data_IF_615040801228
#
_entry.id   IF_615040801228
#
_cell.length_a   1.000
_cell.length_b   1.000
_cell.length_c   1.000
_cell.angle_alpha   90.00
_cell.angle_beta   90.00
_cell.angle_gamma   90.00
#
_symmetry.space_group_name_H-M   'P 1'
#
loop_
_entity.id
_entity.type
_entity.pdbx_description
1 polymer ?
#
# COMPACT_ATOMS: atom_id res chain seq x y z
N UNK A 1 15.67 6.34 1.65
CA UNK A 1 16.68 5.54 0.89
C UNK A 1 17.83 5.00 2.54
N UNK A 2 19.00 5.78 2.96
CA UNK A 2 20.02 5.41 3.82
C UNK A 2 19.57 5.21 5.22
N UNK A 3 18.24 5.22 5.32
CA UNK A 3 17.60 4.42 6.88
C UNK A 3 17.04 2.98 6.18
N UNK A 4 16.41 2.78 5.36
CA UNK A 4 16.23 1.57 4.95
C UNK A 4 17.40 0.70 4.82
N UNK A 5 18.08 1.03 4.30
CA UNK A 5 19.69 0.27 3.93
C UNK A 5 20.39 -0.21 4.91
N UNK A 6 20.40 0.60 6.19
CA UNK A 6 20.76 0.24 7.14
C UNK A 6 19.77 -0.47 8.17
N UNK A 7 18.46 -0.94 8.30
CA UNK A 7 17.82 -2.01 8.42
C UNK A 7 17.97 -3.09 7.96
N UNK A 8 18.12 -2.62 6.27
CA UNK A 8 18.36 -4.47 5.57
C UNK A 8 19.78 -4.68 5.84
N UNK A 9 20.83 -3.92 5.93
CA UNK A 9 22.54 -4.57 6.71
C UNK A 9 22.02 -4.59 8.33
N UNK A 10 21.29 -4.78 9.04
CA UNK A 10 21.51 -5.40 10.35
C UNK A 10 20.27 -6.58 10.44
N UNK A 11 20.17 -6.97 8.90
CA UNK A 11 19.10 -8.35 8.82
C UNK A 11 17.74 -8.05 8.46
N UNK A 12 17.46 -7.13 8.67
CA UNK A 12 15.71 -7.22 7.83
C UNK A 12 15.46 -7.62 6.42
N UNK A 13 14.72 -8.32 5.90
CA UNK A 13 14.40 -8.75 4.83
C UNK A 13 14.17 -8.20 3.73
N UNK A 14 13.28 -6.93 4.26
CA UNK A 14 12.44 -5.85 3.42
C UNK A 14 12.00 -4.82 4.46
N UNK A 15 12.16 -3.51 3.99
CA UNK A 15 11.52 -2.32 5.07
C UNK A 15 10.09 -1.53 4.22
N UNK A 16 8.96 -1.50 4.89
CA UNK A 16 7.96 -0.57 4.03
C UNK A 16 8.29 0.77 4.67
N UNK A 17 8.70 2.04 4.01
CA UNK A 17 8.36 3.37 4.20
C UNK A 17 7.11 3.54 4.13
N UNK A 18 6.07 4.07 5.14
CA UNK A 18 5.17 5.13 5.20
C UNK A 18 5.28 6.50 4.78
N UNK A 19 4.89 7.19 3.81
CA UNK A 19 5.06 8.41 3.71
C UNK A 19 3.46 9.36 3.84
N UNK A 20 2.58 8.95 4.45
CA UNK A 20 1.23 9.44 4.68
C UNK A 20 0.57 9.92 3.21
N UNK A 21 0.25 10.85 2.53
CA UNK A 21 -0.09 11.34 1.65
C UNK A 21 0.67 10.81 0.24
N UNK A 22 2.18 10.72 0.52
CA UNK A 22 2.89 10.69 -0.86
C UNK A 22 3.19 9.08 -0.56
N UNK A 23 2.35 8.23 -0.10
CA UNK A 23 2.01 6.80 -0.40
C UNK A 23 3.00 5.96 0.11
N UNK A 24 3.70 4.83 -0.23
CA UNK A 24 4.32 4.30 0.08
C UNK A 24 5.18 3.15 -0.17
N UNK A 25 6.79 3.17 0.05
CA UNK A 25 8.01 2.23 -0.68
C UNK A 25 7.84 1.16 0.13
N UNK A 26 8.36 -0.01 -0.68
CA UNK A 26 8.88 -1.12 -0.62
C UNK A 26 10.32 -1.54 -0.96
N UNK A 27 11.07 -1.69 -0.10
CA UNK A 27 12.73 -1.76 -0.56
C UNK A 27 12.66 -3.64 0.39
N UNK A 28 13.79 -4.39 -0.52
CA UNK A 28 14.28 -5.37 -0.13
C UNK A 28 15.57 -5.02 -0.67
N UNK A 29 16.05 -6.27 -0.76
CA UNK A 29 17.66 -5.55 -1.43
C UNK A 29 17.75 -6.12 -2.71
N UNK A 30 16.87 -6.72 -3.46
CA UNK A 30 16.86 -6.71 -5.30
C UNK A 30 15.72 -6.44 -5.62
N UNK A 31 14.25 -5.87 -4.82
CA UNK A 31 13.53 -5.63 -5.35
C UNK A 31 13.12 -4.37 -4.34
N UNK A 32 12.07 -3.03 -5.07
CA UNK A 32 11.78 -1.94 -4.88
C UNK A 32 10.67 -1.36 -5.85
N UNK A 33 9.50 -0.98 -5.02
CA UNK A 33 8.25 -0.64 -5.87
C UNK A 33 7.95 0.39 -4.55
N UNK A 34 6.33 1.06 -5.25
CA UNK A 34 5.74 2.08 -4.82
C UNK A 34 4.95 2.14 -4.93
N UNK A 35 3.81 2.50 -3.99
CA UNK A 35 2.56 2.79 -4.67
C UNK A 35 2.21 4.33 -4.06
N UNK A 36 1.03 5.02 -4.60
CA UNK A 36 0.92 6.24 -4.46
C UNK A 36 -0.21 6.16 -3.29
N UNK A 37 -0.50 7.33 -2.62
CA UNK A 37 -1.62 7.23 -1.29
C UNK A 37 -3.13 7.32 -2.40
N UNK A 38 -4.00 6.32 -1.94
CA UNK A 38 -5.07 6.86 -2.87
C UNK A 38 -5.64 8.38 -2.42
N UNK A 39 -5.97 8.62 -3.76
CA UNK A 39 -6.68 9.78 -3.95
C UNK A 39 -7.96 10.43 -2.94
N UNK A 40 -8.50 10.97 -2.01
CA UNK A 40 -9.62 10.96 -1.29
C UNK A 40 -9.56 12.56 -1.56
N UNK A 41 -10.93 12.62 -1.60
CA UNK A 41 -11.81 14.17 -1.30
C UNK A 41 -11.86 14.77 -0.23
N UNK A 42 -11.64 14.38 1.03
CA UNK A 42 -11.76 15.05 2.29
C UNK A 42 -11.15 13.69 3.55
N UNK A 43 -10.37 14.65 3.34
CA UNK A 43 -9.24 13.99 5.10
C UNK A 43 -10.42 14.38 6.19
N UNK A 44 -10.27 13.54 6.78
CA UNK A 44 -11.30 13.60 8.25
C UNK A 44 -10.10 13.37 9.17
N UNK A 45 -9.51 12.54 9.16
CA UNK A 45 -8.41 12.38 10.58
C UNK A 45 -7.35 11.40 9.92
N UNK A 46 -6.12 11.35 10.03
CA UNK A 46 -5.24 10.62 9.63
C UNK A 46 -4.56 9.48 10.60
N UNK A 47 -5.19 9.60 12.05
CA UNK A 47 -5.38 8.87 12.73
C UNK A 47 -5.54 7.00 12.34
N UNK A 48 -4.65 6.00 13.16
CA UNK A 48 -4.99 4.77 12.57
C UNK A 48 -4.51 4.44 10.81
N UNK A 49 -4.35 5.42 9.67
CA UNK A 49 -4.48 5.33 8.94
C UNK A 49 -3.24 4.46 7.88
N UNK A 50 -2.04 4.18 9.26
CA UNK A 50 -0.83 3.29 9.39
C UNK A 50 -1.02 2.22 10.09
N UNK A 51 -2.30 1.78 10.63
CA UNK A 51 -2.53 0.12 11.03
C UNK A 51 -3.13 -0.29 10.39
N UNK A 52 -3.88 0.68 9.62
CA UNK A 52 -4.62 0.22 8.66
C UNK A 52 -3.85 -0.29 7.33
N UNK A 53 -3.02 0.62 6.87
CA UNK A 53 -1.85 -0.17 5.92
C UNK A 53 -1.29 -1.05 6.49
N UNK A 54 -0.96 -1.43 7.44
CA UNK A 54 0.11 -2.80 7.79
C UNK A 54 -1.28 -3.65 8.13
N UNK A 55 -2.38 -3.26 8.28
CA UNK A 55 -3.22 -4.87 8.37
C UNK A 55 -3.82 -4.74 6.78
N UNK A 56 -3.92 -4.25 5.70
CA UNK A 56 -4.10 -4.10 4.37
C UNK A 56 -2.80 -5.04 3.95
N UNK A 57 -2.36 -5.04 4.08
CA UNK A 57 -0.98 -5.17 3.21
C UNK A 57 -0.78 -6.90 4.16
N UNK A 58 -0.63 -6.70 5.08
CA UNK A 58 -0.48 -8.56 6.04
C UNK A 58 -1.67 -9.11 5.48
N UNK A 59 -3.08 -8.58 5.45
CA UNK A 59 -4.24 -9.20 5.55
C UNK A 59 -3.80 -9.79 4.14
N UNK A 60 -3.49 -8.99 2.92
CA UNK A 60 -3.83 -9.23 1.72
C UNK A 60 -2.49 -10.77 1.58
N UNK A 61 -1.29 -10.72 2.10
CA UNK A 61 -0.25 -11.73 1.46
C UNK A 61 -0.84 -12.84 2.21
N UNK A 62 -1.67 -12.97 3.95
CA UNK A 62 -1.93 -14.24 4.30
C UNK A 62 -3.07 -14.73 3.76
N UNK A 63 -4.03 -14.09 2.72
CA UNK A 63 -5.14 -14.64 2.04
C UNK A 63 -4.61 -15.40 0.84
N UNK A 64 -3.73 -14.68 0.31
CA UNK A 64 -3.10 -14.83 -0.97
C UNK A 64 -1.97 -16.22 -0.79
N UNK A 65 -1.53 -16.31 0.19
CA UNK A 65 -0.35 -17.07 0.52
C UNK A 65 1.21 -17.37 -0.04
N UNK A 66 1.19 -15.91 -1.16
CA UNK A 66 2.11 -16.02 -1.78
C UNK A 66 3.10 -14.34 -1.54
N UNK A 67 4.06 -14.58 -1.65
CA UNK A 67 5.53 -13.55 -1.37
C UNK A 67 6.13 -13.01 -2.37
N UNK A 68 6.12 -13.36 -3.60
CA UNK A 68 6.62 -12.92 -5.01
C UNK A 68 6.45 -12.06 -4.97
N UNK A 69 7.43 -10.93 -6.01
CA UNK A 69 7.01 -9.75 -6.26
C UNK A 69 6.13 -9.20 -6.51
N UNK A 70 4.91 -9.71 -7.44
CA UNK A 70 3.67 -9.62 -7.70
C UNK A 70 2.85 -9.30 -6.36
N UNK A 71 2.54 -10.35 -5.62
CA UNK A 71 2.16 -10.55 -4.30
C UNK A 71 1.78 -9.08 -3.43
N UNK A 72 3.48 -9.15 -3.23
CA UNK A 72 3.89 -7.88 -2.52
C UNK A 72 3.46 -6.47 -3.03
N UNK A 73 3.84 -6.51 -4.31
CA UNK A 73 3.08 -5.08 -4.97
C UNK A 73 1.40 -5.08 -4.87
N UNK A 74 0.95 -6.11 -4.83
CA UNK A 74 -0.57 -6.11 -4.57
C UNK A 74 -0.75 -5.84 -3.07
N UNK A 75 0.06 -6.67 -2.35
CA UNK A 75 -0.21 -6.13 -0.75
C UNK A 75 -0.19 -4.65 -0.49
N UNK A 76 0.98 -4.22 -1.01
CA UNK A 76 1.69 -2.92 -0.93
C UNK A 76 0.19 -1.82 -1.59
N UNK A 77 -0.95 -2.08 -2.57
CA UNK A 77 -1.24 -1.30 -2.74
C UNK A 77 -2.79 -1.48 -2.06
N UNK A 78 -3.09 -2.95 -1.73
CA UNK A 78 -4.15 -3.57 -0.76
C UNK A 78 -4.14 -2.42 0.70
N UNK A 79 -2.32 -2.26 1.42
CA UNK A 79 -2.68 -1.33 2.24
C UNK A 79 -2.82 0.18 2.12
N UNK A 80 -1.87 0.24 0.99
CA UNK A 80 -2.63 2.41 0.49
C UNK A 80 -4.18 2.11 0.60
N UNK A 81 -5.10 1.20 0.06
CA UNK A 81 -6.55 1.07 -0.06
C UNK A 81 -7.26 0.97 1.41
N UNK A 82 -6.46 0.16 2.39
CA UNK A 82 -7.09 0.37 3.95
C UNK A 82 -6.75 1.33 4.37
N UNK A 83 -6.08 2.08 4.22
CA UNK A 83 -5.81 3.50 4.64
C UNK A 83 -6.38 4.45 4.47
N UNK A 84 -6.66 4.60 2.78
CA UNK A 84 -7.85 5.30 2.19
C UNK A 84 -8.84 5.72 3.48
N UNK A 85 -9.86 3.95 3.60
CA UNK A 85 -10.58 4.29 3.94
C UNK A 85 -10.79 4.83 5.93
N UNK A 86 -9.80 4.12 6.34
CA UNK A 86 -9.86 4.74 7.78
C UNK A 86 -9.31 6.72 7.92
N UNK A 87 -8.81 7.38 6.61
CA UNK A 87 -8.73 8.70 6.93
C UNK A 87 -10.49 9.44 6.56
N UNK A 88 -11.07 8.50 6.15
CA UNK A 88 -12.13 9.47 5.68
C UNK A 88 -13.32 9.27 6.44
N UNK A 89 -13.39 9.13 7.83
CA UNK A 89 -13.93 9.53 8.90
C UNK A 89 -13.15 9.27 10.36
N UNK A 90 -13.95 10.22 11.45
CA UNK A 90 -13.02 10.40 13.03
C UNK A 90 -12.87 8.88 13.44
N UNK A 91 -13.93 8.00 13.74
CA UNK A 91 -13.48 6.54 13.84
C UNK A 91 -13.15 5.60 12.79
N UNK A 92 -13.12 4.46 13.56
CA UNK A 92 -13.17 3.26 12.80
C UNK A 92 -14.06 2.44 11.86
N UNK A 93 -15.09 3.21 12.48
CA UNK A 93 -16.64 2.80 11.28
C UNK A 93 -16.38 2.74 10.28
N UNK A 94 -15.60 3.58 9.28
CA UNK A 94 -15.45 3.50 7.83
C UNK A 94 -14.86 1.82 7.72
N UNK A 95 -13.73 2.00 8.66
CA UNK A 95 -13.16 0.43 7.97
C UNK A 95 -13.81 -0.55 8.39
N UNK A 96 -14.99 -0.64 9.78
CA UNK A 96 -15.96 -1.68 10.04
C UNK A 96 -17.02 -1.62 8.93
N UNK A 97 -17.54 -0.59 8.19
CA UNK A 97 -18.69 -0.79 7.27
C UNK A 97 -18.33 -1.13 5.90
N UNK A 98 -16.70 -0.97 5.75
CA UNK A 98 -16.17 -1.27 4.46
C UNK A 98 -16.32 -2.78 4.10
N UNK A 99 -16.94 -3.08 2.96
CA UNK A 99 -17.35 -4.43 2.49
C UNK A 99 -16.24 -4.74 1.56
N UNK A 100 -16.13 -6.38 1.27
CA UNK A 100 -15.14 -6.72 0.25
C UNK A 100 -15.28 -6.01 -1.26
N UNK A 101 -16.28 -5.84 -1.63
CA UNK A 101 -16.39 -4.97 -3.17
C UNK A 101 -16.21 -4.29 -2.84
N UNK A 102 -16.59 -3.07 -2.39
CA UNK A 102 -16.02 -2.09 -2.03
C UNK A 102 -14.74 -1.35 -2.00
N UNK A 103 -13.74 -2.59 -1.34
CA UNK A 103 -12.27 -2.85 -1.00
C UNK A 103 -11.85 -3.31 -2.64
N UNK A 104 -12.27 -4.09 -2.83
CA UNK A 104 -12.25 -4.70 -4.40
C UNK A 104 -12.06 -3.02 -5.73
N UNK A 105 -13.22 -2.34 -5.54
CA UNK A 105 -13.58 -1.42 -6.25
C UNK A 105 -12.15 -0.35 -6.43
N UNK A 106 -11.81 -0.29 -4.78
CA UNK A 106 -11.11 1.07 -4.64
C UNK A 106 -9.90 0.61 -4.93
N UNK A 107 -9.70 -0.85 -4.81
CA UNK A 107 -8.03 -0.90 -5.21
C UNK A 107 -7.86 -1.06 -6.50
N UNK A 108 -9.25 -1.27 -7.96
CA UNK A 108 -9.00 -1.35 -9.06
C UNK A 108 -8.98 -0.35 -9.58
N UNK A 109 -9.66 0.88 -8.93
CA UNK A 109 -9.27 2.15 -9.19
C UNK A 109 -8.17 2.54 -8.97
N UNK A 110 -7.27 2.38 -8.14
CA UNK A 110 -5.89 2.64 -7.39
C UNK A 110 -5.38 1.57 -8.17
N UNK A 111 -5.51 0.59 -9.40
CA UNK A 111 -4.65 -0.20 -9.91
C UNK A 111 -4.98 0.72 -11.46
N UNK A 112 -5.84 1.34 -11.76
CA UNK A 112 -6.06 1.72 -13.44
C UNK A 112 -5.33 3.47 -13.26
N UNK A 113 -5.77 3.48 -12.53
CA UNK A 113 -4.24 5.22 -11.95
C UNK A 113 -3.07 4.66 -11.78
N UNK A 114 -2.55 3.89 -11.70
CA UNK A 114 -0.42 3.87 -11.67
C UNK A 114 -0.43 2.80 -12.46
N UNK A 115 -1.03 1.94 -13.44
CA UNK A 115 -0.62 1.12 -14.76
C UNK A 115 -0.62 1.85 -15.88
N UNK A 116 0.30 1.18 -16.83
CA UNK A 116 0.52 1.93 -17.72
C UNK A 116 0.99 0.87 -18.48
N UNK A 117 0.91 0.53 -20.09
CA UNK A 117 1.64 -0.21 -20.92
C UNK A 117 3.06 0.29 -20.91
N UNK A 118 4.32 -0.66 -20.93
CA UNK A 118 5.82 0.14 -21.24
C UNK A 118 6.51 0.01 -22.88
N UNK A 119 6.61 1.04 -23.33
CA UNK A 119 7.32 0.98 -24.26
C UNK A 119 8.69 1.61 -24.76
N UNK A 120 9.16 0.90 -25.28
CA UNK A 120 10.75 1.59 -25.17
C UNK A 120 11.07 2.54 -26.10
N UNK A 121 11.65 3.76 -25.55
CA UNK A 121 11.37 5.24 -26.47
C UNK A 121 12.24 4.86 -27.18
N UNK A 122 13.47 4.65 -26.94
CA UNK A 122 15.12 4.32 -27.74
C UNK A 122 15.31 3.27 -27.94
N UNK A 123 16.03 2.73 -28.79
CA UNK A 123 16.28 1.39 -29.51
C UNK A 123 17.71 0.92 -29.33
#
# INVERSE_FOLDING_TARGET
MRAADRLLEQGARAVIIKKGEHGALYQARDERFITPAYPVEGLCDPTGAGDSFAGGFIGWLARCGRRDGQALRQALASGATMASFAIEDFSPRRLVETGPAEITTRLEALHRMVSFEFERPFD
#
